data_IF_182307746496
#
_entry.id   IF_182307746496
#
_cell.length_a   1.000
_cell.length_b   1.000
_cell.length_c   1.000
_cell.angle_alpha   90.00
_cell.angle_beta   90.00
_cell.angle_gamma   90.00
#
_symmetry.space_group_name_H-M   'P 1'
#
loop_
_entity.id
_entity.type
_entity.pdbx_description
1 polymer ?
#
# COMPACT_ATOMS: atom_id res chain seq x y z
N UNK A 1 -36.96 -3.03 9.79
CA UNK A 1 -36.10 -1.77 11.32
C UNK A 1 -34.79 -2.68 10.94
N UNK A 2 -33.55 -1.57 9.71
CA UNK A 2 -32.25 -1.87 9.87
C UNK A 2 -31.58 -0.63 9.83
N UNK A 3 -30.67 -0.59 10.86
CA UNK A 3 -29.81 0.66 11.19
C UNK A 3 -28.76 0.33 10.09
N UNK A 4 -28.56 1.55 8.97
CA UNK A 4 -27.54 1.77 8.51
C UNK A 4 -26.08 2.28 9.27
N UNK A 5 -25.34 1.37 9.36
CA UNK A 5 -24.07 1.48 10.23
C UNK A 5 -23.06 2.45 8.66
N UNK A 6 -23.23 3.74 9.26
CA UNK A 6 -22.27 4.49 8.11
C UNK A 6 -20.78 4.41 8.94
N UNK A 7 -20.29 3.64 8.48
CA UNK A 7 -18.63 3.74 8.86
C UNK A 7 -18.08 4.88 7.94
N UNK A 8 -18.12 6.49 8.35
CA UNK A 8 -17.44 7.70 8.38
C UNK A 8 -15.51 7.05 8.63
N UNK A 9 -14.79 7.14 7.69
CA UNK A 9 -13.28 6.75 7.93
C UNK A 9 -12.91 8.44 7.47
N UNK A 10 -12.39 8.34 9.03
CA UNK A 10 -11.12 9.33 9.01
C UNK A 10 -10.84 10.95 7.95
N UNK A 11 -11.40 11.94 8.52
CA UNK A 11 -10.61 13.24 8.22
C UNK A 11 -9.39 13.37 9.65
N UNK A 12 -8.78 12.80 9.16
CA UNK A 12 -7.48 13.33 9.84
C UNK A 12 -7.14 14.66 10.48
N UNK A 13 -7.96 14.98 11.50
CA UNK A 13 -7.94 16.11 12.31
C UNK A 13 -6.74 15.98 12.48
N UNK A 14 -5.80 16.95 11.81
CA UNK A 14 -4.63 17.58 12.49
C UNK A 14 -4.51 18.07 13.88
N UNK A 15 -4.30 17.20 14.79
CA UNK A 15 -4.41 17.90 16.22
C UNK A 15 -3.42 18.41 16.54
N UNK A 16 -2.93 20.04 16.09
CA UNK A 16 -2.09 20.44 16.65
C UNK A 16 -2.44 20.31 18.13
N UNK A 17 -0.95 20.23 18.94
CA UNK A 17 -0.88 20.51 20.44
C UNK A 17 0.66 20.42 20.02
N UNK A 18 1.17 21.40 19.50
CA UNK A 18 2.42 22.29 20.48
C UNK A 18 1.92 22.51 21.32
N UNK A 19 2.72 21.90 22.54
CA UNK A 19 2.67 21.92 23.75
C UNK A 19 4.02 23.12 23.91
N UNK A 20 4.19 24.20 23.85
CA UNK A 20 4.90 25.43 24.33
C UNK A 20 5.66 24.95 25.68
N UNK A 21 6.98 24.37 25.39
CA UNK A 21 7.76 24.46 26.64
C UNK A 21 8.84 25.17 26.46
N UNK A 22 8.81 26.82 26.24
CA UNK A 22 9.55 27.82 26.73
C UNK A 22 10.98 27.11 27.83
N UNK A 23 11.83 26.64 27.07
CA UNK A 23 12.92 26.47 28.09
C UNK A 23 13.78 27.09 26.72
N UNK A 24 15.35 28.08 26.97
CA UNK A 24 15.86 28.82 26.26
C UNK A 24 17.16 27.62 25.80
N UNK A 25 16.43 27.54 24.20
CA UNK A 25 17.58 26.56 23.84
C UNK A 25 18.37 27.34 22.90
N UNK A 26 19.90 27.60 22.97
CA UNK A 26 20.93 28.11 22.52
C UNK A 26 21.19 27.08 21.46
N UNK A 27 20.20 26.25 20.57
CA UNK A 27 20.64 25.26 19.98
C UNK A 27 21.75 25.75 18.85
N UNK A 28 22.87 25.45 18.63
CA UNK A 28 24.27 25.48 17.63
C UNK A 28 23.19 25.43 16.31
N UNK A 29 23.82 26.14 15.35
CA UNK A 29 23.34 26.62 13.90
C UNK A 29 23.56 25.19 13.29
N UNK A 30 24.50 24.56 13.45
CA UNK A 30 24.93 22.65 13.19
C UNK A 30 23.38 21.80 13.45
N UNK A 31 23.52 21.84 15.10
CA UNK A 31 22.12 21.30 15.06
C UNK A 31 20.31 21.03 14.69
N UNK A 32 20.29 22.91 14.24
CA UNK A 32 19.60 23.78 13.71
C UNK A 32 19.56 23.24 12.17
N UNK A 33 20.80 22.90 11.72
CA UNK A 33 20.90 22.86 10.08
C UNK A 33 20.02 21.21 9.78
N UNK A 34 20.81 20.47 10.56
CA UNK A 34 20.74 19.01 10.80
C UNK A 34 19.05 18.76 11.06
N UNK A 35 18.60 19.12 11.53
CA UNK A 35 17.28 19.04 12.13
C UNK A 35 15.77 19.33 11.01
N UNK A 36 16.48 20.77 10.10
CA UNK A 36 15.34 21.29 8.88
C UNK A 36 16.39 20.85 7.87
N UNK A 37 16.98 20.20 7.32
CA UNK A 37 17.62 18.60 6.66
C UNK A 37 17.06 17.44 7.06
N UNK A 38 16.87 17.03 8.58
CA UNK A 38 15.84 15.80 8.65
C UNK A 38 14.31 15.96 8.66
N UNK A 39 13.82 17.04 8.65
CA UNK A 39 12.03 17.89 8.26
C UNK A 39 12.11 17.90 6.86
N UNK A 40 13.12 18.16 5.98
CA UNK A 40 12.71 18.27 4.60
C UNK A 40 12.74 16.92 4.05
N UNK A 41 14.00 16.25 4.49
CA UNK A 41 14.22 14.49 3.77
C UNK A 41 12.53 13.61 4.48
N UNK A 42 12.31 14.53 5.26
CA UNK A 42 10.90 13.30 5.42
C UNK A 42 9.65 13.77 4.62
N UNK A 43 9.42 15.26 4.74
CA UNK A 43 8.80 15.44 3.28
C UNK A 43 8.76 15.08 2.12
N UNK A 44 10.82 15.33 1.44
CA UNK A 44 10.27 14.52 0.27
C UNK A 44 10.55 13.21 0.28
N UNK A 45 10.58 12.50 1.03
CA UNK A 45 10.12 11.03 1.11
C UNK A 45 8.64 10.96 0.86
N UNK A 46 8.09 11.80 1.66
CA UNK A 46 6.41 10.96 1.77
C UNK A 46 6.26 11.95 0.42
N UNK A 47 6.31 12.89 -0.67
CA UNK A 47 6.33 13.26 -1.97
C UNK A 47 6.63 12.23 -2.97
N UNK A 48 7.67 11.51 -2.42
CA UNK A 48 8.25 10.42 -3.36
C UNK A 48 7.41 8.96 -3.09
N UNK A 49 6.76 9.08 -1.68
CA UNK A 49 6.12 7.77 -1.60
C UNK A 49 4.33 7.40 -2.50
N UNK A 50 4.02 9.22 -2.21
CA UNK A 50 2.65 9.61 -3.03
C UNK A 50 2.67 9.43 -4.80
N UNK A 51 4.10 9.79 -4.96
CA UNK A 51 4.25 9.72 -6.26
C UNK A 51 4.35 8.58 -7.12
N UNK A 52 5.42 7.61 -6.33
CA UNK A 52 5.41 6.31 -6.85
C UNK A 52 3.57 5.67 -6.52
N UNK A 53 3.13 5.38 -6.09
CA UNK A 53 1.99 4.86 -5.19
C UNK A 53 1.04 5.02 -6.94
N UNK A 54 0.46 6.47 -7.15
CA UNK A 54 -0.04 7.38 -8.21
C UNK A 54 0.77 6.53 -9.42
N UNK A 55 1.71 6.55 -9.43
CA UNK A 55 2.65 6.15 -11.04
C UNK A 55 2.81 4.48 -10.98
N UNK A 56 2.14 3.52 -10.22
CA UNK A 56 2.33 2.23 -10.10
C UNK A 56 0.50 1.86 -10.44
N UNK A 57 -0.34 2.62 -9.47
CA UNK A 57 -1.60 2.83 -10.17
C UNK A 57 -2.11 3.23 -11.63
N UNK A 58 -1.28 4.10 -12.11
CA UNK A 58 -1.40 4.35 -13.56
C UNK A 58 -0.91 3.50 -14.72
N UNK A 59 0.21 2.79 -14.23
CA UNK A 59 0.91 2.12 -14.99
C UNK A 59 0.23 0.39 -15.09
N UNK A 60 -0.43 0.15 -13.92
CA UNK A 60 -1.37 -1.18 -13.91
C UNK A 60 -2.47 -0.86 -13.33
N UNK A 61 -3.40 -1.02 -14.44
CA UNK A 61 -4.48 -0.94 -13.85
C UNK A 61 -4.99 -2.05 -13.12
N UNK A 62 -6.66 -2.13 -11.90
CA UNK A 62 -6.81 -2.89 -11.29
C UNK A 62 -7.61 -4.07 -12.37
N UNK A 63 -7.36 -5.49 -12.33
CA UNK A 63 -7.76 -6.50 -12.55
C UNK A 63 -9.37 -6.53 -12.71
N UNK A 64 -10.04 -7.11 -13.98
CA UNK A 64 -11.50 -7.01 -14.20
C UNK A 64 -11.77 -8.49 -14.02
N UNK A 65 -12.57 -9.25 -13.27
CA UNK A 65 -13.48 -10.78 -13.40
C UNK A 65 -13.10 -10.71 -14.93
N UNK A 66 -12.74 -12.04 -15.04
CA UNK A 66 -12.70 -13.09 -16.14
C UNK A 66 -10.88 -12.47 -16.82
N UNK A 67 -10.24 -11.59 -16.25
CA UNK A 67 -8.92 -11.70 -16.61
C UNK A 67 -7.93 -12.39 -16.14
N UNK A 68 -7.50 -12.94 -16.88
CA UNK A 68 -5.66 -14.12 -17.29
C UNK A 68 -4.89 -13.16 -16.60
N UNK A 69 -4.37 -13.82 -15.05
CA UNK A 69 -3.03 -12.90 -14.12
C UNK A 69 -2.23 -14.62 -14.29
N UNK A 70 -0.57 -14.11 -14.08
CA UNK A 70 0.19 -14.67 -13.01
C UNK A 70 0.64 -14.43 -11.90
N UNK A 71 0.27 -15.54 -10.73
CA UNK A 71 0.70 -15.80 -9.61
C UNK A 71 2.20 -16.36 -9.34
N UNK A 72 2.65 -15.44 -8.84
CA UNK A 72 4.50 -15.87 -8.65
C UNK A 72 4.36 -16.77 -7.47
N UNK A 73 4.88 -17.81 -7.42
CA UNK A 73 5.35 -18.88 -6.67
C UNK A 73 6.59 -18.76 -6.52
N UNK A 74 6.60 -18.78 -4.53
CA UNK A 74 7.64 -18.17 -3.87
C UNK A 74 8.85 -19.86 -3.69
N UNK A 75 10.07 -19.10 -3.75
CA UNK A 75 11.22 -19.71 -3.95
C UNK A 75 10.88 -21.00 -3.75
N UNK A 76 10.72 -21.48 -2.20
CA UNK A 76 11.05 -22.43 -1.33
C UNK A 76 10.44 -23.48 -1.86
N UNK A 77 8.92 -22.69 -2.66
CA UNK A 77 8.05 -23.99 -2.80
C UNK A 77 8.22 -24.46 -4.67
N UNK A 78 9.33 -23.48 -4.84
CA UNK A 78 10.03 -23.79 -6.60
C UNK A 78 10.63 -25.05 -6.49
N UNK A 79 10.77 -25.83 -7.16
CA UNK A 79 11.66 -26.55 -8.04
C UNK A 79 12.27 -26.27 -9.23
N UNK A 80 13.83 -26.12 -9.01
CA UNK A 80 14.79 -25.60 -10.29
C UNK A 80 14.55 -25.59 -11.32
N UNK A 81 13.47 -26.55 -11.96
CA UNK A 81 13.27 -27.00 -13.19
C UNK A 81 11.35 -25.87 -13.79
N UNK A 82 10.94 -25.54 -12.40
CA UNK A 82 9.89 -25.21 -12.30
C UNK A 82 9.12 -23.77 -12.91
N UNK A 83 8.11 -23.56 -13.26
CA UNK A 83 7.44 -22.21 -14.10
C UNK A 83 7.61 -20.92 -12.63
N UNK A 84 7.84 -19.87 -12.86
CA UNK A 84 7.72 -18.65 -11.77
C UNK A 84 6.50 -18.30 -11.09
N UNK A 85 5.41 -18.72 -12.04
CA UNK A 85 4.34 -18.28 -12.02
C UNK A 85 3.13 -19.12 -12.51
N UNK A 86 2.28 -19.24 -11.61
CA UNK A 86 0.74 -20.19 -11.83
C UNK A 86 0.38 -19.07 -12.41
N UNK A 87 -0.48 -19.26 -13.66
CA UNK A 87 -1.87 -19.14 -14.29
C UNK A 87 -3.22 -19.06 -14.13
N UNK A 88 -4.33 -18.08 -13.44
CA UNK A 88 -5.18 -18.17 -12.93
C UNK A 88 -6.21 -17.14 -13.54
N UNK A 89 -7.46 -17.03 -13.52
CA UNK A 89 -8.01 -16.38 -14.17
C UNK A 89 -8.83 -15.74 -12.82
N UNK A 90 -9.47 -14.40 -12.71
CA UNK A 90 -10.32 -13.30 -11.43
C UNK A 90 -11.25 -14.04 -11.39
N UNK A 91 -12.05 -14.85 -10.58
CA UNK A 91 -13.30 -14.91 -10.51
C UNK A 91 -14.36 -13.44 -9.94
N UNK A 92 -13.57 -12.98 -8.65
CA UNK A 92 -14.51 -11.79 -8.36
C UNK A 92 -13.17 -10.79 -7.79
N UNK A 93 -13.66 -9.70 -7.67
CA UNK A 93 -13.15 -8.30 -7.53
C UNK A 93 -13.99 -7.88 -6.00
N UNK A 94 -12.90 -7.67 -4.87
CA UNK A 94 -14.03 -7.23 -3.90
C UNK A 94 -12.67 -5.80 -3.31
N UNK A 95 -13.99 -4.91 -3.30
CA UNK A 95 -13.27 -3.41 -2.94
C UNK A 95 -12.02 -2.70 -3.56
N UNK A 96 -11.76 -3.09 -4.57
CA UNK A 96 -10.55 -3.38 -6.03
C UNK A 96 -9.29 -3.50 -5.06
N UNK A 97 -8.86 -3.94 -4.23
CA UNK A 97 -8.05 -4.28 -3.91
C UNK A 97 -7.71 -5.84 -3.41
N UNK A 98 -8.68 -6.73 -3.23
CA UNK A 98 -8.62 -8.22 -2.90
C UNK A 98 -9.24 -9.27 -4.60
N UNK A 99 -8.84 -9.78 -4.60
CA UNK A 99 -9.15 -11.10 -5.75
C UNK A 99 -9.52 -12.32 -5.71
N UNK A 100 -10.32 -13.05 -5.85
CA UNK A 100 -10.65 -14.14 -5.95
C UNK A 100 -9.98 -14.64 -6.88
N UNK A 101 -9.40 -16.07 -6.95
CA UNK A 101 -8.88 -16.37 -8.30
C UNK A 101 -8.80 -17.77 -8.81
N UNK A 102 -9.36 -18.16 -9.91
CA UNK A 102 -9.84 -19.89 -10.25
C UNK A 102 -8.69 -20.14 -10.96
N UNK A 103 -7.89 -21.17 -10.71
CA UNK A 103 -7.05 -22.17 -11.34
C UNK A 103 -7.61 -23.04 -12.38
N UNK A 104 -7.45 -24.02 -13.13
CA UNK A 104 -8.03 -25.40 -13.75
C UNK A 104 -8.31 -26.89 -12.33
N UNK A 105 -7.37 -26.41 -11.41
CA UNK A 105 -7.34 -27.40 -10.19
C UNK A 105 -8.52 -26.77 -9.30
N UNK A 106 -9.27 -25.68 -9.53
CA UNK A 106 -10.47 -25.09 -8.46
C UNK A 106 -9.96 -23.61 -8.07
N UNK A 107 -10.43 -23.33 -7.04
CA UNK A 107 -10.02 -22.18 -6.52
C UNK A 107 -9.02 -21.70 -5.45
N UNK A 108 -8.43 -20.80 -5.26
CA UNK A 108 -6.78 -20.69 -4.56
C UNK A 108 -8.12 -19.94 -3.20
N UNK A 109 -7.51 -21.03 -1.77
CA UNK A 109 -7.98 -20.55 -0.23
C UNK A 109 -7.85 -19.14 -0.18
N UNK A 110 -6.79 -18.41 -0.51
CA UNK A 110 -6.45 -17.09 -0.21
C UNK A 110 -7.25 -16.01 -1.29
N UNK A 111 -7.23 -15.02 -0.57
CA UNK A 111 -7.25 -14.06 -1.61
C UNK A 111 -5.83 -13.37 -2.04
N UNK A 112 -5.98 -12.17 -2.87
CA UNK A 112 -4.68 -12.05 -3.51
C UNK A 112 -5.06 -10.17 -3.75
N UNK A 113 -4.13 -9.82 -3.38
CA UNK A 113 -3.64 -8.58 -3.59
C UNK A 113 -2.65 -8.41 -4.65
N UNK A 114 -2.41 -6.85 -5.33
CA UNK A 114 -1.88 -6.64 -5.88
C UNK A 114 -0.30 -5.64 -5.27
#
# INVERSE_FOLDING_TARGET
MHQNITLNMNKDEDRNKDEDRSGDDDMDETSQNILEARSKAAQSLEKQAKKMNATSHKSHPPAKVGDNIMIPTPDVDRAKGDLRNVIGVVLEASDDVFYKIGTKHGILQKLYCR
#
